data_IF_162922451317
#
_entry.id   IF_162922451317
#
_cell.length_a   1.000
_cell.length_b   1.000
_cell.length_c   1.000
_cell.angle_alpha   90.00
_cell.angle_beta   90.00
_cell.angle_gamma   90.00
#
_symmetry.space_group_name_H-M   'P 1'
#
loop_
_entity.id
_entity.type
_entity.pdbx_description
1 polymer ?
#
# COMPACT_ATOMS: atom_id res chain seq x y z
N UNK A 1 -4.37 21.60 -13.80
CA UNK A 1 -4.36 20.43 -14.46
C UNK A 1 -5.81 19.75 -14.53
N UNK A 2 -5.86 18.80 -15.50
CA UNK A 2 -7.22 18.34 -16.13
C UNK A 2 -7.90 17.65 -14.64
N UNK A 3 -8.80 17.68 -14.47
CA UNK A 3 -9.85 17.15 -13.20
C UNK A 3 -10.22 15.71 -13.90
N UNK A 4 -8.99 14.12 -13.46
CA UNK A 4 -9.37 12.94 -13.69
C UNK A 4 -11.20 12.89 -13.19
N UNK A 5 -11.96 12.49 -14.23
CA UNK A 5 -12.94 12.25 -13.95
C UNK A 5 -13.31 10.71 -14.82
N UNK A 6 -14.04 9.43 -14.02
CA UNK A 6 -13.75 8.11 -14.00
C UNK A 6 -15.08 7.72 -14.43
N UNK A 7 -15.74 7.07 -15.22
CA UNK A 7 -16.46 7.08 -15.78
C UNK A 7 -16.78 5.65 -15.87
N UNK A 8 -17.64 4.45 -14.88
CA UNK A 8 -17.92 3.62 -14.58
C UNK A 8 -18.55 2.55 -15.93
N UNK A 9 -17.55 1.52 -16.39
CA UNK A 9 -18.00 1.10 -17.27
C UNK A 9 -18.89 0.25 -17.40
N UNK A 10 -20.36 0.44 -18.68
CA UNK A 10 -21.47 0.09 -18.51
C UNK A 10 -21.81 -1.80 -18.05
N UNK A 11 -20.72 -2.56 -18.30
CA UNK A 11 -20.96 -3.78 -17.27
C UNK A 11 -19.53 -4.02 -17.18
N UNK A 12 -19.62 -4.05 -15.76
CA UNK A 12 -17.92 -3.76 -14.88
C UNK A 12 -17.44 -5.51 -14.84
N UNK A 13 -16.49 -5.75 -14.85
CA UNK A 13 -15.55 -6.84 -14.99
C UNK A 13 -16.15 -7.88 -13.32
N UNK A 14 -16.49 -9.07 -13.34
CA UNK A 14 -17.17 -9.58 -12.21
C UNK A 14 -15.71 -9.97 -11.62
N UNK A 15 -14.76 -10.41 -12.26
CA UNK A 15 -13.52 -10.99 -11.78
C UNK A 15 -12.91 -9.96 -10.45
N UNK A 16 -12.83 -8.92 -10.92
CA UNK A 16 -12.57 -7.67 -10.33
C UNK A 16 -13.03 -7.14 -9.21
N UNK A 17 -14.17 -6.96 -9.50
CA UNK A 17 -15.72 -6.48 -8.58
C UNK A 17 -15.31 -7.81 -7.17
N UNK A 18 -15.34 -9.11 -7.77
CA UNK A 18 -14.87 -10.30 -6.63
C UNK A 18 -13.19 -9.87 -6.04
N UNK A 19 -12.34 -9.59 -6.82
CA UNK A 19 -11.25 -8.98 -6.10
C UNK A 19 -11.42 -7.79 -5.15
N UNK A 20 -12.30 -6.80 -5.50
CA UNK A 20 -12.27 -5.76 -4.78
C UNK A 20 -12.96 -5.53 -3.31
N UNK A 21 -14.00 -6.67 -3.71
CA UNK A 21 -14.53 -7.28 -2.37
C UNK A 21 -13.63 -8.28 -2.02
N UNK A 22 -13.13 -8.61 -2.28
CA UNK A 22 -12.01 -9.39 -0.92
C UNK A 22 -10.99 -8.86 -0.54
N UNK A 23 -10.60 -7.94 -0.67
CA UNK A 23 -9.48 -6.95 -0.22
C UNK A 23 -10.02 -5.63 0.11
N UNK A 24 -11.25 -5.28 0.40
CA UNK A 24 -11.52 -4.16 0.63
C UNK A 24 -11.45 -4.04 2.37
N UNK A 25 -10.79 -2.75 3.18
CA UNK A 25 -10.90 -2.53 4.05
C UNK A 25 -12.32 -2.11 4.84
N UNK A 26 -13.31 -1.75 3.77
CA UNK A 26 -14.64 -1.04 4.26
C UNK A 26 -15.40 -2.08 4.84
N UNK A 27 -15.56 -2.17 6.00
CA UNK A 27 -16.11 -3.57 6.77
C UNK A 27 -18.01 -3.00 6.03
N UNK A 28 -18.46 -4.07 5.42
CA UNK A 28 -20.37 -4.05 5.46
C UNK A 28 -20.48 -3.15 4.13
N UNK A 29 -19.32 -2.69 3.36
CA UNK A 29 -19.61 -1.98 1.94
C UNK A 29 -19.26 -2.75 1.29
N UNK A 30 -20.55 -2.99 0.07
CA UNK A 30 -20.48 -3.52 -0.94
C UNK A 30 -19.92 -3.03 -2.14
N UNK A 31 -18.65 -3.54 -2.81
CA UNK A 31 -17.80 -3.28 -3.76
C UNK A 31 -18.45 -2.65 -5.32
N UNK A 32 -18.35 -1.71 -5.85
CA UNK A 32 -19.54 -1.17 -6.98
C UNK A 32 -18.25 -0.90 -8.29
N UNK A 33 -18.78 -0.91 -9.14
CA UNK A 33 -17.68 -0.20 -10.27
C UNK A 33 -17.43 1.32 -9.80
N UNK A 34 -17.94 1.83 -9.28
CA UNK A 34 -17.63 3.55 -8.75
C UNK A 34 -16.87 3.50 -7.94
N UNK A 35 -16.28 2.45 -7.17
CA UNK A 35 -15.30 2.37 -5.72
C UNK A 35 -13.92 2.28 -6.55
N UNK A 36 -13.17 2.81 -5.80
CA UNK A 36 -11.47 2.83 -5.76
C UNK A 36 -11.44 1.74 -5.84
N UNK A 37 -11.70 0.61 -5.11
CA UNK A 37 -11.05 -0.84 -5.21
C UNK A 37 -11.58 -1.30 -6.83
N UNK A 38 -12.56 -0.99 -7.48
CA UNK A 38 -12.98 -1.39 -8.78
C UNK A 38 -11.71 -0.99 -9.42
N UNK A 39 -11.96 0.69 -9.98
CA UNK A 39 -11.27 1.09 -10.91
C UNK A 39 -9.87 1.45 -10.48
N UNK A 40 -9.11 1.19 -9.17
CA UNK A 40 -7.95 1.04 -9.31
C UNK A 40 -7.32 -0.46 -9.85
N UNK A 41 -8.54 -2.02 -9.36
CA UNK A 41 -7.87 -3.17 -9.52
C UNK A 41 -8.15 -2.89 -11.30
N UNK A 42 -9.28 -2.36 -11.98
CA UNK A 42 -9.47 -2.62 -12.95
C UNK A 42 -8.26 -2.06 -14.52
N UNK A 43 -7.70 -0.96 -13.77
CA UNK A 43 -7.17 -0.12 -15.01
C UNK A 43 -5.55 -0.76 -14.92
N UNK A 44 -5.12 -2.10 -14.26
CA UNK A 44 -4.04 -2.70 -13.93
C UNK A 44 -4.11 -4.06 -13.70
N UNK A 45 -4.95 -4.91 -13.28
CA UNK A 45 -5.26 -5.88 -13.15
C UNK A 45 -6.14 -7.05 -14.22
N UNK A 46 -5.58 -8.05 -14.72
CA UNK A 46 -5.66 -8.72 -15.77
C UNK A 46 -7.12 -9.30 -15.21
N UNK A 47 -8.18 -10.61 -15.97
CA UNK A 47 -8.90 -11.14 -15.41
C UNK A 47 -7.54 -13.09 -14.69
N UNK A 48 -6.64 -13.24 -15.52
CA UNK A 48 -5.96 -14.24 -14.87
C UNK A 48 -4.83 -13.78 -13.59
N UNK A 49 -5.14 -12.81 -13.36
CA UNK A 49 -4.05 -11.74 -11.83
C UNK A 49 -5.58 -11.88 -10.96
N UNK A 50 -6.49 -11.63 -11.21
CA UNK A 50 -7.43 -11.58 -10.43
C UNK A 50 -8.17 -12.78 -9.86
N UNK A 51 -8.55 -14.54 -10.95
CA UNK A 51 -8.47 -15.51 -10.40
C UNK A 51 -7.30 -15.85 -9.71
N UNK A 52 -5.87 -15.75 -9.99
CA UNK A 52 -5.22 -16.43 -8.93
C UNK A 52 -5.08 -15.24 -7.60
N UNK A 53 -5.36 -14.25 -7.32
CA UNK A 53 -5.27 -13.76 -6.60
C UNK A 53 -6.57 -13.68 -5.64
N UNK A 54 -7.65 -14.35 -6.19
CA UNK A 54 -8.47 -15.18 -5.69
C UNK A 54 -8.96 -16.20 -5.05
N UNK A 55 -7.85 -16.80 -5.22
CA UNK A 55 -7.43 -18.18 -4.32
C UNK A 55 -6.19 -18.28 -3.28
N UNK A 56 -6.01 -16.68 -3.73
CA UNK A 56 -5.14 -16.21 -2.37
C UNK A 56 -5.76 -16.13 -0.99
N UNK A 57 -4.74 -16.01 0.11
CA UNK A 57 -5.37 -15.60 1.64
C UNK A 57 -5.06 -14.52 1.67
N UNK A 58 -5.68 -13.35 1.78
CA UNK A 58 -5.82 -11.82 2.33
C UNK A 58 -4.74 -11.98 3.62
N UNK A 59 -3.38 -11.19 3.16
CA UNK A 59 -2.66 -11.27 4.61
C UNK A 59 -1.55 -11.98 4.81
N UNK A 60 -2.00 -13.15 4.37
CA UNK A 60 -1.63 -14.37 4.28
C UNK A 60 -0.37 -14.56 3.73
N UNK A 61 0.64 -15.04 3.69
CA UNK A 61 2.33 -15.45 2.92
C UNK A 61 1.80 -16.79 2.57
N UNK A 62 2.12 -17.06 1.09
CA UNK A 62 2.19 -18.71 0.38
C UNK A 62 3.34 -18.42 -0.29
N UNK A 63 3.66 -19.67 -0.09
CA UNK A 63 4.95 -20.55 -1.13
C UNK A 63 4.47 -20.55 -2.45
N UNK A 64 5.27 -19.82 -4.07
CA UNK A 64 4.49 -20.63 -5.37
C UNK A 64 3.97 -21.95 -4.89
N UNK A 65 4.60 -23.08 -4.77
CA UNK A 65 3.87 -24.43 -4.15
C UNK A 65 2.45 -24.33 -3.86
N UNK A 66 2.13 -23.47 -2.42
CA UNK A 66 1.02 -23.39 -1.59
C UNK A 66 -0.17 -22.78 -3.37
N UNK A 67 0.53 -21.85 -3.74
CA UNK A 67 -0.25 -21.21 -4.93
C UNK A 67 -0.32 -22.03 -6.39
N UNK A 68 0.57 -22.82 -6.42
CA UNK A 68 0.13 -23.79 -7.81
C UNK A 68 -0.79 -24.47 -7.21
N UNK A 69 -0.84 -25.85 -6.06
CA UNK A 69 -1.61 -26.31 -5.25
C UNK A 69 -3.17 -25.67 -5.28
N UNK A 70 -3.23 -24.44 -5.09
CA UNK A 70 -4.50 -23.76 -5.25
C UNK A 70 -4.80 -23.42 -6.19
N UNK A 71 -4.15 -23.21 -7.21
CA UNK A 71 -4.93 -22.45 -8.57
C UNK A 71 -4.79 -23.88 -10.05
N UNK A 72 -4.10 -24.88 -9.36
CA UNK A 72 -3.52 -26.04 -10.23
C UNK A 72 -3.05 -25.64 -11.52
N UNK A 73 -2.59 -24.21 -12.03
CA UNK A 73 -1.35 -23.85 -12.82
C UNK A 73 -0.14 -24.47 -13.23
N UNK A 74 0.38 -24.16 -14.11
CA UNK A 74 1.37 -24.55 -14.32
C UNK A 74 2.63 -23.83 -13.49
N UNK A 75 3.44 -24.23 -13.11
CA UNK A 75 4.45 -23.64 -11.69
C UNK A 75 5.54 -21.97 -12.33
N UNK A 76 5.41 -22.72 -13.39
CA UNK A 76 6.77 -21.68 -14.37
C UNK A 76 5.95 -20.54 -14.76
N UNK A 77 4.49 -20.70 -15.27
CA UNK A 77 3.46 -20.04 -15.62
C UNK A 77 2.87 -18.59 -14.80
N UNK A 78 2.65 -19.51 -13.45
CA UNK A 78 2.21 -19.14 -12.43
C UNK A 78 3.07 -18.20 -11.86
N UNK A 79 4.49 -18.31 -11.69
CA UNK A 79 6.04 -17.97 -11.63
C UNK A 79 5.89 -16.57 -12.01
N UNK A 80 6.19 -16.77 -13.59
CA UNK A 80 6.29 -15.31 -14.23
C UNK A 80 4.86 -14.47 -14.22
N UNK A 81 3.84 -14.97 -13.62
CA UNK A 81 2.07 -14.39 -13.06
C UNK A 81 2.46 -13.71 -12.26
N UNK A 82 3.25 -14.17 -10.90
CA UNK A 82 3.49 -13.24 -9.72
C UNK A 82 4.08 -12.09 -9.64
N UNK A 83 5.17 -12.61 -10.54
CA UNK A 83 6.20 -11.61 -10.57
C UNK A 83 5.39 -10.35 -11.36
N UNK A 84 4.89 -10.60 -12.09
CA UNK A 84 4.22 -9.64 -12.65
C UNK A 84 3.08 -9.08 -12.14
N UNK A 85 2.59 -9.77 -11.43
CA UNK A 85 1.33 -9.45 -10.27
C UNK A 85 2.18 -8.32 -8.77
N UNK A 86 3.98 -8.61 -8.48
CA UNK A 86 4.15 -8.07 -7.73
C UNK A 86 4.93 -6.69 -8.50
N UNK A 87 5.04 -6.80 -9.26
CA UNK A 87 5.69 -5.48 -10.09
C UNK A 87 4.58 -4.35 -10.31
N UNK A 88 3.23 -4.55 -10.73
CA UNK A 88 2.25 -3.79 -10.64
C UNK A 88 1.87 -3.04 -9.58
N UNK A 89 2.10 -3.77 -8.08
CA UNK A 89 1.76 -3.82 -6.89
C UNK A 89 0.62 -4.60 -6.27
N UNK A 90 -0.07 -5.50 -6.69
CA UNK A 90 -1.18 -5.96 -6.55
C UNK A 90 -0.61 -7.31 -5.22
N UNK A 91 0.52 -7.56 -5.42
CA UNK A 91 1.19 -8.01 -3.92
C UNK A 91 2.41 -8.22 -3.67
N UNK A 92 2.45 -8.01 -2.50
CA UNK A 92 3.57 -8.10 -1.52
C UNK A 92 4.77 -9.19 -1.92
N UNK A 93 5.83 -9.08 -1.48
CA UNK A 93 6.96 -10.70 -1.47
C UNK A 93 7.53 -10.33 -0.38
N UNK A 94 7.97 -11.41 0.51
CA UNK A 94 8.91 -11.69 1.45
C UNK A 94 9.84 -12.79 0.95
N UNK A 95 10.88 -13.17 2.17
CA UNK A 95 11.50 -14.34 2.44
C UNK A 95 11.59 -14.33 3.96
N UNK A 96 10.48 -14.01 4.91
CA UNK A 96 10.73 -14.21 6.48
C UNK A 96 10.12 -15.36 6.09
N UNK A 97 10.82 -16.77 6.21
CA UNK A 97 10.15 -17.99 6.46
C UNK A 97 11.51 -18.29 7.01
N UNK A 98 11.59 -19.94 7.95
CA UNK A 98 12.61 -20.37 8.38
C UNK A 98 13.44 -21.18 7.41
N UNK A 99 13.01 -21.22 5.70
CA UNK A 99 13.20 -21.60 4.87
C UNK A 99 14.44 -20.69 4.06
N UNK A 100 14.26 -19.76 4.39
CA UNK A 100 14.12 -18.08 2.81
C UNK A 100 13.68 -18.61 1.80
N UNK A 101 11.77 -19.42 1.49
CA UNK A 101 11.68 -19.44 0.65
C UNK A 101 10.71 -18.02 0.26
N UNK A 102 10.49 -17.90 -1.30
CA UNK A 102 10.19 -16.70 -1.50
C UNK A 102 8.21 -16.94 -1.10
N UNK A 103 8.21 -16.01 -0.28
CA UNK A 103 6.65 -15.70 -0.07
C UNK A 103 5.84 -14.56 -1.02
N UNK A 104 4.43 -14.99 -1.53
CA UNK A 104 3.62 -13.87 -2.12
C UNK A 104 2.44 -13.68 -1.00
N UNK A 105 2.46 -12.59 -0.58
CA UNK A 105 1.19 -11.91 0.29
C UNK A 105 0.32 -11.17 -0.65
N UNK A 106 -1.15 -11.68 -0.62
CA UNK A 106 -2.39 -10.72 -1.07
C UNK A 106 -2.03 -9.58 -0.27
N UNK A 107 -2.15 -8.13 -0.36
CA UNK A 107 -2.46 -6.95 0.63
C UNK A 107 -3.72 -7.05 0.56
N UNK A 108 -4.40 -5.97 1.74
CA UNK A 108 -5.93 -5.34 1.40
C UNK A 108 -5.83 -4.33 0.55
N UNK A 109 -6.84 -3.68 0.25
CA UNK A 109 -6.99 -2.37 -0.93
C UNK A 109 -5.80 -1.35 -0.06
N UNK A 110 -6.09 -1.02 1.23
CA UNK A 110 -5.48 0.16 2.04
C UNK A 110 -5.39 -0.48 3.62
N UNK A 111 -4.64 -0.36 4.09
CA UNK A 111 -3.29 0.05 3.31
C UNK A 111 -2.48 -1.90 2.74
N UNK A 112 -2.08 -0.30 1.39
CA UNK A 112 -2.24 -2.14 0.66
C UNK A 112 -1.24 -2.02 -0.88
N UNK A 113 -2.47 -2.79 -1.85
CA UNK A 113 -2.27 -2.35 -2.80
C UNK A 113 -2.39 -0.85 -3.75
N UNK A 114 -3.16 -0.33 -3.40
CA UNK A 114 -4.15 1.09 -3.44
C UNK A 114 -2.35 2.15 -3.22
N UNK A 115 -1.36 2.01 -2.04
CA UNK A 115 -0.38 2.47 -2.44
C UNK A 115 0.99 2.05 -3.28
N UNK A 116 0.86 0.66 -3.88
CA UNK A 116 1.80 -0.20 -4.00
C UNK A 116 1.30 0.41 -5.79
N UNK A 117 0.28 0.39 -6.08
CA UNK A 117 0.06 1.28 -7.10
C UNK A 117 0.73 2.49 -8.13
N UNK A 118 0.72 3.34 -6.56
CA UNK A 118 1.25 4.69 -6.57
C UNK A 118 2.77 4.59 -6.87
N UNK A 119 3.65 3.81 -6.42
CA UNK A 119 4.56 3.66 -6.54
C UNK A 119 6.05 3.68 -7.96
N UNK A 120 5.04 2.98 -8.82
CA UNK A 120 5.95 3.55 -10.36
C UNK A 120 5.32 5.15 -10.96
N UNK A 121 5.90 5.76 -11.11
CA UNK A 121 5.44 7.18 -11.81
C UNK A 121 5.21 7.34 -13.12
N UNK A 122 5.81 5.96 -13.99
CA UNK A 122 5.39 5.88 -15.36
C UNK A 122 3.92 4.53 -15.47
N UNK A 123 3.38 3.87 -14.56
CA UNK A 123 2.28 3.23 -13.99
C UNK A 123 1.09 4.52 -13.85
N UNK A 124 1.77 5.65 -13.17
CA UNK A 124 0.25 6.51 -12.95
C UNK A 124 0.56 7.26 -13.49
N UNK A 125 1.17 7.51 -15.10
CA UNK A 125 1.12 8.42 -16.36
C UNK A 125 0.51 7.87 -17.20
N UNK A 126 0.46 6.67 -17.07
CA UNK A 126 -0.35 5.73 -17.89
C UNK A 126 -1.76 5.44 -17.52
N UNK A 127 -1.92 5.08 -16.47
CA UNK A 127 -3.04 4.79 -15.48
C UNK A 127 -3.45 5.88 -14.27
N UNK A 128 -3.97 7.00 -15.10
CA UNK A 128 -4.35 7.87 -13.76
C UNK A 128 -4.84 8.02 -12.64
N UNK A 129 -5.86 6.61 -12.88
CA UNK A 129 -7.18 6.73 -12.02
C UNK A 129 -6.35 5.32 -10.92
N UNK A 130 -5.79 5.43 -11.11
CA UNK A 130 -4.79 4.47 -9.58
C UNK A 130 -4.37 5.96 -8.63
N UNK A 131 -4.31 6.28 -9.16
CA UNK A 131 -3.83 8.16 -8.66
C UNK A 131 -5.01 8.67 -7.81
N UNK A 132 -6.07 8.85 -8.59
CA UNK A 132 -7.64 9.41 -8.18
C UNK A 132 -8.13 9.12 -6.61
N UNK A 133 -7.80 7.80 -6.41
CA UNK A 133 -8.26 6.89 -5.65
C UNK A 133 -7.59 7.73 -4.22
N UNK A 134 -6.43 8.50 -3.97
CA UNK A 134 -6.15 9.37 -3.10
C UNK A 134 -6.94 10.82 -2.91
N UNK A 135 -7.50 11.15 -4.28
CA UNK A 135 -7.72 12.21 -4.20
C UNK A 135 -9.75 12.24 -3.20
N UNK A 136 -10.26 11.23 -3.68
CA UNK A 136 -11.20 10.66 -3.60
C UNK A 136 -10.95 10.14 -1.98
N UNK A 137 -10.56 9.39 -1.29
CA UNK A 137 -10.60 8.55 0.30
C UNK A 137 -10.05 9.43 0.56
N UNK A 138 -8.96 10.63 0.57
CA UNK A 138 -7.85 11.11 1.64
C UNK A 138 -8.15 12.36 1.29
N UNK A 139 -8.00 13.19 0.09
CA UNK A 139 -8.00 14.59 -0.23
C UNK A 139 -9.18 15.48 0.46
N UNK A 140 -10.73 14.67 -0.66
CA UNK A 140 -11.47 15.33 -0.58
C UNK A 140 -12.47 15.20 1.18
N UNK A 141 -12.52 14.23 1.71
CA UNK A 141 -12.57 14.10 3.09
C UNK A 141 -12.20 15.35 4.19
N UNK A 142 -10.78 15.04 3.81
CA UNK A 142 -9.85 15.67 4.41
C UNK A 142 -10.40 17.48 3.89
N UNK A 143 -10.28 17.83 2.88
CA UNK A 143 -10.86 19.14 2.36
C UNK A 143 -11.65 19.40 3.47
N UNK A 144 -12.98 18.75 3.79
CA UNK A 144 -14.22 19.38 4.30
C UNK A 144 -14.28 18.97 5.91
N UNK A 145 -12.73 18.35 6.33
CA UNK A 145 -13.00 18.59 7.95
C UNK A 145 -12.04 19.23 8.02
N UNK A 146 -11.39 20.10 7.31
CA UNK A 146 -10.42 21.14 7.84
C UNK A 146 -10.97 21.98 8.49
N UNK A 147 -11.68 23.25 7.94
CA UNK A 147 -12.15 23.93 8.07
C UNK A 147 -12.96 23.69 9.38
N UNK A 148 -13.46 22.64 10.11
CA UNK A 148 -13.92 22.20 11.35
C UNK A 148 -12.83 22.34 12.78
N UNK A 149 -11.28 21.89 12.02
CA UNK A 149 -10.25 22.26 13.21
C UNK A 149 -10.08 23.12 13.86
N UNK A 150 -10.27 23.53 14.68
CA UNK A 150 -9.69 24.79 15.47
C UNK A 150 -8.68 25.62 15.31
N UNK A 151 -8.18 26.79 15.55
CA UNK A 151 -7.02 27.47 15.56
C UNK A 151 -6.13 26.79 16.30
N UNK A 152 -5.21 26.68 16.32
CA UNK A 152 -4.36 25.39 17.12
C UNK A 152 -4.43 24.27 16.77
N UNK A 153 -5.32 23.55 16.59
CA UNK A 153 -5.84 22.57 15.90
C UNK A 153 -5.26 21.25 17.08
N UNK A 154 -5.49 21.48 17.84
CA UNK A 154 -5.56 19.72 18.76
C UNK A 154 -6.34 19.17 19.22
N UNK A 155 -5.86 18.16 18.36
CA UNK A 155 -6.43 17.09 18.82
C UNK A 155 -7.49 16.09 17.37
N UNK A 156 -7.29 16.77 16.27
CA UNK A 156 -8.20 16.58 15.08
C UNK A 156 -7.14 16.45 13.77
N UNK A 157 -6.56 15.07 13.54
CA UNK A 157 -5.86 15.43 11.89
C UNK A 157 -4.76 15.01 12.58
N UNK A 158 -3.63 14.92 11.10
CA UNK A 158 -2.45 14.91 11.17
C UNK A 158 -1.88 16.37 11.10
N UNK A 159 -0.95 16.94 12.29
CA UNK A 159 -0.21 18.42 11.92
C UNK A 159 1.01 18.08 11.20
N UNK A 160 0.76 18.61 10.08
CA UNK A 160 2.50 18.95 9.71
C UNK A 160 2.74 20.40 10.35
N UNK A 161 3.54 19.74 11.22
CA UNK A 161 4.72 20.92 11.95
C UNK A 161 6.10 21.52 11.11
N UNK A 162 5.91 22.65 10.63
CA UNK A 162 7.01 23.10 9.98
C UNK A 162 8.02 23.00 10.74
N UNK A 163 9.32 21.92 10.27
CA UNK A 163 10.19 21.51 11.13
C UNK A 163 11.23 23.38 11.32
N UNK A 164 10.99 23.92 10.68
CA UNK A 164 12.04 25.13 11.18
C UNK A 164 10.93 26.12 12.48
N UNK A 165 9.82 25.50 12.78
CA UNK A 165 9.45 26.36 13.89
C UNK A 165 9.53 25.42 14.91
N UNK A 166 9.33 23.84 14.78
CA UNK A 166 9.29 22.77 16.00
C UNK A 166 10.33 22.62 16.60
N UNK A 167 11.64 23.30 16.20
CA UNK A 167 12.62 23.51 16.65
C UNK A 167 13.20 24.79 18.28
N UNK A 168 12.39 25.55 17.88
CA UNK A 168 13.02 26.81 19.20
C UNK A 168 12.72 25.99 20.32
N UNK A 169 12.76 24.41 20.94
CA UNK A 169 12.63 23.88 22.04
C UNK A 169 13.65 22.67 21.92
N UNK A 170 15.04 23.17 21.97
CA UNK A 170 16.44 22.16 22.62
C UNK A 170 16.72 21.13 21.43
N UNK A 171 16.33 21.09 20.33
CA UNK A 171 17.12 20.17 19.26
C UNK A 171 17.29 21.20 18.38
N UNK A 172 18.66 20.79 17.91
CA UNK A 172 19.41 21.53 16.65
C UNK A 172 18.90 21.00 15.72
N UNK A 173 18.32 22.09 14.33
CA UNK A 173 17.99 21.68 13.46
C UNK A 173 19.32 21.47 12.48
N UNK A 174 19.04 20.30 11.84
CA UNK A 174 20.04 19.99 10.86
C UNK A 174 19.83 19.98 9.23
N UNK A 175 20.44 20.68 8.53
CA UNK A 175 20.25 20.19 6.88
C UNK A 175 19.74 19.49 6.51
N UNK A 176 19.03 19.21 5.96
CA UNK A 176 18.65 17.87 4.57
C UNK A 176 20.03 17.38 4.26
N UNK A 177 21.10 17.83 4.33
CA UNK A 177 22.50 17.16 3.94
C UNK A 177 22.95 16.16 5.05
N UNK A 178 22.36 16.48 6.55
CA UNK A 178 22.69 15.75 7.41
C UNK A 178 22.34 14.47 7.60
N UNK A 179 20.56 14.16 7.81
CA UNK A 179 19.80 13.51 6.92
C UNK A 179 20.87 11.86 7.12
N UNK A 180 21.34 11.97 6.45
CA UNK A 180 22.29 10.65 6.00
C UNK A 180 22.78 10.07 7.32
N UNK A 181 23.61 11.28 7.77
CA UNK A 181 24.63 10.60 8.62
C UNK A 181 23.81 10.61 10.05
N UNK A 182 23.14 11.02 10.47
CA UNK A 182 21.52 11.01 11.60
C UNK A 182 21.21 9.79 11.41
N UNK A 183 20.76 9.53 10.28
CA UNK A 183 20.51 7.90 10.30
C UNK A 183 21.49 6.72 10.80
N UNK A 184 22.30 6.79 10.14
CA UNK A 184 23.90 6.33 10.49
C UNK A 184 23.88 6.32 12.29
N UNK A 185 23.84 7.43 12.56
CA UNK A 185 24.10 7.43 14.04
C UNK A 185 23.06 7.21 14.69
N UNK A 186 21.43 7.30 14.40
CA UNK A 186 20.72 6.52 15.18
C UNK A 186 20.47 4.97 14.87
N UNK A 187 20.28 4.74 13.92
CA UNK A 187 21.07 2.72 13.34
C UNK A 187 22.28 2.51 14.74
N UNK A 188 23.35 3.00 14.97
CA UNK A 188 24.26 3.05 15.87
C UNK A 188 23.99 2.97 17.48
N UNK A 189 23.55 4.45 17.39
CA UNK A 189 22.60 4.36 18.92
C UNK A 189 21.88 3.43 19.81
N UNK A 190 21.11 2.85 18.70
CA UNK A 190 19.52 1.98 19.03
C UNK A 190 20.66 -0.09 19.13
N UNK A 191 21.92 -0.18 18.64
CA UNK A 191 22.67 -1.03 19.08
C UNK A 191 23.20 -0.82 20.07
N UNK A 192 23.81 0.22 20.70
CA UNK A 192 24.27 0.59 21.63
C UNK A 192 23.60 0.66 23.06
N UNK A 193 22.24 0.79 22.78
CA UNK A 193 21.31 0.69 24.10
C UNK A 193 21.07 -0.81 24.29
N UNK A 194 20.76 -1.51 22.95
CA UNK A 194 20.77 -2.91 23.56
C UNK A 194 21.68 -3.41 24.12
N UNK A 195 23.17 -3.10 23.71
CA UNK A 195 24.20 -3.61 23.91
C UNK A 195 24.11 -3.40 25.94
N UNK A 196 23.64 -2.71 26.43
CA UNK A 196 23.52 -2.00 27.87
C UNK A 196 22.55 -2.27 28.64
N UNK A 197 21.81 -3.45 28.52
CA UNK A 197 21.18 -4.32 28.98
C UNK A 197 21.96 -4.98 30.32
N UNK A 198 21.74 -4.25 31.35
CA UNK A 198 22.03 -5.72 32.22
C UNK A 198 22.33 -6.70 32.00
N UNK A 199 22.72 -8.10 31.97
CA UNK A 199 22.37 -9.33 32.49
C UNK A 199 21.81 -9.37 33.76
N UNK A 200 20.60 -9.88 34.11
CA UNK A 200 20.30 -9.81 35.89
C UNK A 200 20.89 -11.20 35.68
N UNK A 201 22.18 -10.97 36.62
CA UNK A 201 21.96 -12.42 36.85
C UNK A 201 20.86 -13.02 38.21
#
# INVERSE_FOLDING_TARGET
MKKFEYTPPEQPRELILKLGQKITDRIGHTVTAEDPEYYGLEALVTDEMAEVALKMKVRKPMTLAQIVKATGKEEKVLEELLQEMSNIGLLEYNWENPKHEKQYVLPMYVPGSAEFFNMKLDQIKEHPEVASFFERMAFLPLQKVTPMVPPGGAGIGMHVIPVEKAIETENESVSVEHISDRKSTRLNSSHRLESRMPSSA
#
